data_IF_496692422086
#
_entry.id   IF_496692422086
#
_cell.length_a   1.000
_cell.length_b   1.000
_cell.length_c   1.000
_cell.angle_alpha   90.00
_cell.angle_beta   90.00
_cell.angle_gamma   90.00
#
_symmetry.space_group_name_H-M   'P 1'
#
loop_
_entity.id
_entity.type
_entity.pdbx_description
1 polymer ?
#
# COMPACT_ATOMS: atom_id res chain seq x y z
N UNK A 1 40.44 17.33 -27.09
CA UNK A 1 39.65 16.61 -25.75
C UNK A 1 39.78 17.67 -24.53
N UNK A 2 38.26 18.24 -24.39
CA UNK A 2 38.22 19.12 -23.06
C UNK A 2 38.94 18.34 -22.14
N UNK A 3 39.39 19.28 -21.25
CA UNK A 3 39.99 19.00 -19.88
C UNK A 3 38.77 18.72 -18.97
N UNK A 4 38.34 17.79 -18.68
CA UNK A 4 36.98 17.42 -17.49
C UNK A 4 37.59 17.50 -16.28
N UNK A 5 36.88 18.59 -15.40
CA UNK A 5 37.26 18.95 -14.13
C UNK A 5 36.90 18.26 -13.09
N UNK A 6 37.21 18.32 -12.12
CA UNK A 6 36.66 17.26 -10.98
C UNK A 6 35.21 17.89 -10.66
N UNK A 7 35.28 20.03 -10.69
CA UNK A 7 34.01 20.42 -9.95
C UNK A 7 33.34 20.01 -11.43
N UNK A 8 33.04 19.56 -12.98
CA UNK A 8 32.09 19.17 -14.22
C UNK A 8 31.66 18.06 -13.37
N UNK A 9 32.48 17.10 -13.16
CA UNK A 9 31.52 15.49 -12.66
C UNK A 9 30.80 15.98 -11.40
N UNK A 10 31.54 16.83 -10.25
CA UNK A 10 30.72 16.95 -9.31
C UNK A 10 29.46 17.40 -9.70
N UNK A 11 29.11 18.73 -10.19
CA UNK A 11 28.36 19.18 -10.93
C UNK A 11 26.96 18.74 -11.27
N UNK A 12 27.30 17.95 -12.58
CA UNK A 12 26.89 16.75 -13.40
C UNK A 12 25.92 15.71 -12.43
N UNK A 13 26.97 15.35 -11.88
CA UNK A 13 26.22 14.22 -10.18
C UNK A 13 25.26 14.89 -9.53
N UNK A 14 25.69 16.12 -8.78
CA UNK A 14 24.67 16.82 -7.64
C UNK A 14 23.35 16.76 -8.59
N UNK A 15 23.14 17.45 -9.92
CA UNK A 15 21.88 17.53 -11.01
C UNK A 15 21.34 16.18 -11.16
N UNK A 16 21.95 15.16 -11.40
CA UNK A 16 21.33 13.76 -11.73
C UNK A 16 21.49 12.70 -10.97
N UNK A 17 21.95 12.60 -9.64
CA UNK A 17 21.81 11.42 -8.43
C UNK A 17 23.09 10.61 -8.99
N UNK A 18 23.69 10.27 -10.22
CA UNK A 18 24.46 9.51 -11.07
C UNK A 18 25.77 8.88 -10.66
N UNK A 19 26.00 7.63 -10.69
CA UNK A 19 27.20 7.40 -10.48
C UNK A 19 28.43 8.25 -10.67
N UNK A 20 29.82 8.46 -10.47
CA UNK A 20 30.47 9.74 -9.99
C UNK A 20 31.44 9.24 -11.44
N UNK A 21 31.56 8.25 -11.65
CA UNK A 21 32.41 7.22 -12.95
C UNK A 21 31.53 7.52 -14.00
N UNK A 22 30.11 7.17 -14.07
CA UNK A 22 29.25 6.85 -15.08
C UNK A 22 29.35 8.60 -15.58
N UNK A 23 28.89 9.61 -14.75
CA UNK A 23 29.03 11.09 -14.45
C UNK A 23 30.79 11.81 -15.42
N UNK A 24 31.54 11.01 -15.23
CA UNK A 24 33.00 11.34 -15.41
C UNK A 24 33.36 10.60 -17.19
N UNK A 25 32.80 9.39 -17.65
CA UNK A 25 32.60 8.61 -18.43
C UNK A 25 31.83 9.62 -20.07
N UNK A 26 30.67 10.04 -19.04
CA UNK A 26 29.77 10.76 -20.29
C UNK A 26 30.15 12.01 -20.39
N UNK A 27 30.51 12.82 -19.57
CA UNK A 27 30.88 13.73 -19.97
C UNK A 27 32.82 13.94 -21.02
N UNK A 28 33.36 12.90 -20.75
CA UNK A 28 34.49 12.72 -21.85
C UNK A 28 34.04 12.45 -22.72
N UNK A 29 32.84 11.27 -23.24
CA UNK A 29 32.23 11.17 -24.44
C UNK A 29 31.77 12.33 -24.94
N UNK A 30 30.98 13.18 -24.17
CA UNK A 30 30.75 14.42 -24.94
C UNK A 30 30.97 15.78 -25.02
N UNK A 31 32.65 15.55 -25.08
CA UNK A 31 33.57 16.72 -25.22
C UNK A 31 33.42 17.67 -23.57
N UNK A 32 33.01 17.42 -23.08
CA UNK A 32 32.73 18.31 -21.37
C UNK A 32 31.31 19.38 -21.69
N UNK A 33 30.52 18.87 -22.91
CA UNK A 33 29.01 19.38 -23.04
C UNK A 33 28.67 18.84 -21.94
N UNK A 34 27.44 19.69 -20.89
CA UNK A 34 27.07 18.85 -19.56
C UNK A 34 25.79 18.59 -20.56
N UNK A 35 24.96 19.28 -21.65
CA UNK A 35 23.89 18.99 -22.00
C UNK A 35 23.75 17.56 -22.57
N UNK A 36 24.88 17.16 -23.71
CA UNK A 36 25.18 15.96 -24.00
C UNK A 36 25.37 14.85 -23.20
N UNK A 37 26.06 15.10 -22.12
CA UNK A 37 26.31 14.28 -21.03
C UNK A 37 25.07 13.98 -20.20
N UNK A 38 24.43 14.71 -20.26
CA UNK A 38 22.87 14.75 -19.71
C UNK A 38 22.59 13.35 -20.89
N UNK A 39 22.07 13.42 -21.71
CA UNK A 39 21.65 12.99 -22.31
C UNK A 39 21.78 11.30 -22.86
N UNK A 40 23.18 11.46 -22.39
CA UNK A 40 23.65 9.99 -22.28
C UNK A 40 23.70 9.14 -21.56
N UNK A 41 23.97 10.31 -20.39
CA UNK A 41 23.46 9.50 -19.03
C UNK A 41 21.75 8.84 -18.75
N UNK A 42 21.21 9.72 -19.39
CA UNK A 42 19.64 9.64 -19.57
C UNK A 42 19.61 8.08 -20.69
N UNK A 43 20.43 7.92 -21.80
CA UNK A 43 20.01 6.97 -22.71
C UNK A 43 20.37 5.57 -21.88
N UNK A 44 21.97 5.81 -21.05
CA UNK A 44 22.26 4.47 -20.88
C UNK A 44 21.67 4.35 -19.24
N UNK A 45 21.45 5.22 -18.71
CA UNK A 45 19.86 4.40 -17.31
C UNK A 45 19.46 3.90 -17.90
N UNK A 46 18.70 4.45 -19.03
CA UNK A 46 17.23 3.59 -19.42
C UNK A 46 17.41 2.37 -19.93
N UNK A 47 18.95 2.11 -20.78
CA UNK A 47 19.37 1.11 -20.76
C UNK A 47 19.84 -0.21 -19.81
N UNK A 48 20.55 0.16 -18.91
CA UNK A 48 20.40 -0.36 -17.66
C UNK A 48 19.07 -0.74 -16.94
N UNK A 49 17.92 -0.18 -17.01
CA UNK A 49 16.68 0.03 -16.47
C UNK A 49 16.24 -0.84 -16.91
N UNK A 50 16.08 -1.03 -18.10
CA UNK A 50 15.66 -2.19 -19.04
C UNK A 50 15.77 -3.58 -18.47
N UNK A 51 16.97 -3.83 -18.52
CA UNK A 51 17.48 -5.08 -18.08
C UNK A 51 17.53 -5.59 -16.33
N UNK A 52 17.07 -4.29 -16.27
CA UNK A 52 16.69 -5.01 -14.77
C UNK A 52 15.05 -5.09 -14.25
N UNK A 53 14.53 -4.77 -15.26
CA UNK A 53 12.85 -5.03 -14.97
C UNK A 53 12.42 -6.10 -14.89
N UNK A 54 13.02 -7.24 -14.67
CA UNK A 54 12.91 -8.90 -14.36
C UNK A 54 13.14 -9.01 -12.90
N UNK A 55 14.02 -8.62 -12.58
CA UNK A 55 14.65 -8.68 -10.84
C UNK A 55 13.28 -8.31 -10.55
N UNK A 56 13.68 -9.21 -9.11
CA UNK A 56 12.35 -9.53 -7.88
C UNK A 56 12.63 -8.13 -6.99
N UNK A 57 11.21 -7.46 -7.19
CA UNK A 57 11.27 -6.33 -6.13
C UNK A 57 10.39 -6.43 -4.63
N UNK A 58 11.33 -7.13 -3.66
CA UNK A 58 10.61 -7.96 -2.40
C UNK A 58 10.37 -6.91 -1.65
N UNK A 59 11.41 -5.88 -1.65
CA UNK A 59 11.45 -4.46 -0.97
C UNK A 59 10.72 -3.56 -1.01
N UNK A 60 10.35 -2.73 -0.86
CA UNK A 60 9.64 -1.48 -0.89
C UNK A 60 8.99 -0.48 0.09
N UNK A 61 8.07 0.23 -0.51
CA UNK A 61 7.08 1.08 0.78
C UNK A 61 5.76 1.18 0.22
N UNK A 62 4.63 1.17 0.96
CA UNK A 62 3.17 1.55 0.55
C UNK A 62 3.51 3.11 1.30
N UNK A 63 2.89 4.02 0.33
CA UNK A 63 2.02 4.89 0.32
C UNK A 63 0.97 5.43 0.25
N UNK A 64 0.41 6.38 1.02
CA UNK A 64 -1.10 6.94 1.32
C UNK A 64 -1.50 8.50 1.18
N UNK A 65 -2.17 9.04 -0.32
CA UNK A 65 -2.45 10.13 -0.15
C UNK A 65 -3.93 10.46 -0.04
N UNK A 66 -4.53 11.29 0.98
CA UNK A 66 -5.73 11.57 1.57
C UNK A 66 -5.95 12.86 0.66
N UNK A 67 -6.80 13.16 0.43
CA UNK A 67 -8.14 14.55 -0.52
C UNK A 67 -9.36 14.00 0.18
N UNK A 68 -9.59 14.83 1.24
CA UNK A 68 -11.08 15.37 1.56
C UNK A 68 -11.87 13.69 2.13
N UNK A 69 -12.57 13.02 1.50
CA UNK A 69 -13.22 12.02 1.77
C UNK A 69 -12.79 10.60 0.73
N UNK A 70 -11.75 10.70 -0.11
CA UNK A 70 -11.21 9.88 -0.66
C UNK A 70 -9.47 9.81 -0.33
N UNK A 71 -9.23 8.50 -0.58
CA UNK A 71 -7.46 8.30 -0.48
C UNK A 71 -7.09 6.89 -1.86
N UNK A 72 -6.23 7.30 -2.00
CA UNK A 72 -5.31 6.58 -2.85
C UNK A 72 -3.90 5.78 -1.72
N UNK A 73 -3.59 5.01 -2.40
CA UNK A 73 -2.64 3.89 -1.30
C UNK A 73 -2.40 3.20 -2.50
N UNK A 74 -0.94 3.14 -2.78
CA UNK A 74 0.28 1.95 -3.65
C UNK A 74 0.97 1.65 -3.02
N UNK A 75 1.61 0.45 -3.65
CA UNK A 75 3.09 0.02 -3.26
C UNK A 75 4.00 0.45 -4.40
N UNK A 76 5.24 0.84 -4.04
CA UNK A 76 6.38 1.05 -4.64
C UNK A 76 7.28 -0.13 -4.38
N UNK A 77 7.67 -0.67 -4.95
CA UNK A 77 8.44 -2.00 -4.82
C UNK A 77 9.78 -1.74 -5.33
N UNK A 78 11.44 -2.27 -4.26
CA UNK A 78 12.49 -2.43 -4.93
C UNK A 78 13.45 -3.09 -4.67
N UNK A 79 14.62 -3.69 -5.21
CA UNK A 79 15.67 -4.72 -4.63
C UNK A 79 15.91 -4.88 -3.08
N UNK A 80 16.11 -3.52 -2.74
CA UNK A 80 16.41 -3.74 -1.26
C UNK A 80 15.82 -3.01 -0.35
N UNK A 81 16.25 -2.92 1.13
CA UNK A 81 15.77 -2.22 2.26
C UNK A 81 16.47 -1.20 2.22
N UNK A 82 17.76 -1.13 1.52
CA UNK A 82 18.46 0.13 1.38
C UNK A 82 17.82 1.36 0.29
N UNK A 83 17.76 0.90 -0.63
CA UNK A 83 16.94 1.85 -1.63
C UNK A 83 15.63 2.29 -1.05
N UNK A 84 14.80 1.22 -0.42
CA UNK A 84 13.34 1.99 0.28
C UNK A 84 13.15 2.70 1.38
N UNK A 85 14.20 2.81 2.04
CA UNK A 85 14.87 3.49 3.29
C UNK A 85 15.08 5.13 2.95
N UNK A 86 16.01 5.31 1.47
CA UNK A 86 15.90 6.66 0.84
C UNK A 86 14.77 7.61 0.87
N UNK A 87 15.00 8.76 1.26
CA UNK A 87 14.32 10.09 1.11
C UNK A 87 13.91 9.97 -0.86
N UNK A 88 14.73 9.78 -1.10
CA UNK A 88 14.45 10.10 -3.11
C UNK A 88 13.07 8.55 -3.29
N UNK A 89 13.29 7.71 -2.57
CA UNK A 89 12.99 6.71 -3.14
C UNK A 89 11.08 7.05 -2.09
N UNK A 90 11.43 7.53 -1.19
CA UNK A 90 9.52 7.48 0.12
C UNK A 90 9.45 8.97 -0.82
N UNK A 91 10.24 9.90 -1.32
CA UNK A 91 9.66 11.14 -2.15
C UNK A 91 8.80 10.76 -3.34
N UNK A 92 9.23 9.97 -4.06
CA UNK A 92 9.00 9.24 -5.23
C UNK A 92 7.37 8.67 -5.01
N UNK A 93 7.66 7.62 -4.06
CA UNK A 93 6.52 6.92 -3.67
C UNK A 93 4.75 7.79 -3.07
N UNK A 94 5.39 8.98 -2.29
CA UNK A 94 4.33 10.18 -1.52
C UNK A 94 4.03 10.96 -3.34
N UNK A 95 5.09 11.40 -4.31
CA UNK A 95 4.64 11.97 -5.65
C UNK A 95 3.40 11.01 -6.02
N UNK A 96 3.86 10.37 -6.70
CA UNK A 96 3.17 9.10 -7.06
C UNK A 96 1.60 8.85 -6.98
N UNK A 97 1.67 8.65 -5.36
CA UNK A 97 0.25 8.68 -4.74
C UNK A 97 -0.56 10.11 -4.83
N UNK A 98 -0.04 11.32 -4.80
CA UNK A 98 -0.47 12.03 -4.59
C UNK A 98 -0.78 12.68 -6.57
N UNK A 99 -0.39 12.40 -7.50
CA UNK A 99 -0.46 12.14 -8.83
C UNK A 99 -1.53 11.46 -9.13
N UNK A 100 -1.52 10.61 -9.12
CA UNK A 100 -2.75 9.39 -8.79
C UNK A 100 -4.22 10.24 -8.17
N UNK A 101 -4.07 10.69 -6.97
CA UNK A 101 -5.01 11.31 -6.16
C UNK A 101 -5.50 12.82 -7.11
N UNK A 102 -4.73 13.35 -7.53
CA UNK A 102 -5.31 15.00 -8.09
C UNK A 102 -5.91 14.12 -9.41
N UNK A 103 -5.31 13.27 -10.25
CA UNK A 103 -6.11 13.04 -11.62
C UNK A 103 -7.34 12.29 -11.32
N UNK A 104 -7.73 11.53 -10.24
CA UNK A 104 -9.08 10.42 -10.16
C UNK A 104 -9.34 9.77 -10.71
N UNK A 105 -8.83 9.48 -12.36
CA UNK A 105 -8.99 8.76 -13.21
C UNK A 105 -8.42 6.98 -13.09
N UNK A 106 -7.67 6.90 -12.74
CA UNK A 106 -6.56 5.75 -12.28
C UNK A 106 -7.13 4.69 -11.39
N UNK A 107 -7.61 3.43 -11.53
CA UNK A 107 -8.18 2.34 -10.81
C UNK A 107 -7.03 1.27 -10.61
N UNK A 108 -6.14 1.47 -11.48
CA UNK A 108 -5.12 0.18 -11.23
C UNK A 108 -3.70 0.63 -11.72
N UNK A 109 -2.72 -0.05 -11.95
CA UNK A 109 -1.48 0.05 -11.90
C UNK A 109 -1.17 0.54 -13.34
N UNK A 110 -1.75 0.16 -14.23
CA UNK A 110 -1.51 0.08 -16.00
C UNK A 110 -2.17 1.26 -16.66
N UNK A 111 -3.03 1.60 -15.55
CA UNK A 111 -3.78 3.38 -16.19
C UNK A 111 -3.15 4.29 -15.07
N UNK A 112 -2.58 4.06 -13.61
CA UNK A 112 -1.44 5.28 -13.20
C UNK A 112 -0.35 5.18 -14.03
N UNK A 113 0.31 4.13 -14.65
CA UNK A 113 1.29 4.53 -15.63
C UNK A 113 1.61 5.43 -16.26
N UNK A 114 0.21 5.90 -17.04
CA UNK A 114 -0.16 6.57 -17.94
C UNK A 114 -0.61 8.02 -17.88
N UNK A 115 -0.67 8.64 -16.20
CA UNK A 115 -0.90 9.44 -15.96
C UNK A 115 0.33 10.65 -15.55
N UNK A 116 0.11 11.87 -15.47
CA UNK A 116 1.52 12.76 -15.32
C UNK A 116 1.69 12.32 -14.15
N UNK A 117 2.98 12.92 -13.73
CA UNK A 117 3.58 13.56 -12.26
C UNK A 117 4.64 14.50 -13.05
N UNK A 118 4.05 15.77 -13.01
CA UNK A 118 5.16 16.72 -13.11
C UNK A 118 5.00 17.08 -14.48
N UNK A 119 5.73 16.83 -15.48
CA UNK A 119 6.16 16.96 -16.99
C UNK A 119 6.44 15.75 -17.35
N UNK A 120 6.57 14.41 -17.00
CA UNK A 120 6.73 12.95 -17.19
C UNK A 120 5.28 12.04 -16.97
N UNK A 121 5.35 11.33 -17.30
CA UNK A 121 4.30 9.91 -17.35
C UNK A 121 4.60 9.42 -15.90
N UNK A 122 4.29 8.33 -14.93
CA UNK A 122 4.56 7.75 -13.86
C UNK A 122 5.43 6.51 -14.32
N UNK A 123 5.29 6.20 -15.18
CA UNK A 123 6.38 4.97 -15.88
C UNK A 123 7.50 5.74 -16.40
N UNK A 124 7.37 6.88 -17.09
CA UNK A 124 9.01 7.91 -17.15
C UNK A 124 9.39 7.57 -15.86
N UNK A 125 8.68 8.40 -14.90
CA UNK A 125 9.33 8.70 -13.74
C UNK A 125 9.91 7.65 -12.73
N UNK A 126 9.44 6.08 -12.61
CA UNK A 126 9.83 4.89 -11.83
C UNK A 126 10.83 4.58 -12.93
N UNK A 127 10.70 4.56 -14.69
CA UNK A 127 11.90 4.18 -14.96
C UNK A 127 13.26 5.00 -14.90
N UNK A 128 13.03 6.18 -14.96
CA UNK A 128 14.17 7.17 -14.14
C UNK A 128 14.81 7.37 -13.20
N UNK A 129 13.94 6.02 -11.74
CA UNK A 129 14.44 6.31 -10.77
C UNK A 129 15.10 5.18 -10.58
N UNK A 130 14.40 4.21 -11.36
CA UNK A 130 15.12 3.17 -11.07
C UNK A 130 16.61 3.11 -11.98
N UNK A 131 17.12 4.04 -13.44
CA UNK A 131 18.12 4.30 -13.79
C UNK A 131 19.00 4.86 -12.93
N UNK A 132 18.83 5.85 -11.74
CA UNK A 132 19.54 6.55 -11.04
C UNK A 132 19.64 5.95 -9.98
N UNK A 133 18.83 5.53 -8.64
CA UNK A 133 18.96 4.65 -7.76
C UNK A 133 19.87 3.30 -8.18
N UNK A 134 20.27 2.77 -9.30
CA UNK A 134 20.68 1.62 -9.76
C UNK A 134 20.14 0.51 -9.39
N UNK A 135 18.77 0.05 -9.00
CA UNK A 135 17.82 -0.77 -8.87
C UNK A 135 16.43 -1.11 -9.59
N UNK A 136 16.26 -2.04 -9.79
CA UNK A 136 14.57 -2.47 -10.17
C UNK A 136 13.63 -1.63 -9.47
N UNK A 137 12.90 -0.95 -10.07
CA UNK A 137 11.93 -0.17 -8.99
C UNK A 137 10.21 -0.14 -9.90
N UNK A 138 9.28 -0.87 -9.09
CA UNK A 138 8.48 -1.22 -9.80
C UNK A 138 7.10 -0.27 -9.17
N UNK A 139 5.74 -0.03 -9.80
CA UNK A 139 4.51 0.52 -9.02
C UNK A 139 3.80 -1.01 -9.22
N UNK A 140 3.48 -1.67 -7.88
CA UNK A 140 2.60 -3.01 -7.78
C UNK A 140 1.24 -2.97 -7.50
N UNK A 141 1.03 -2.22 -7.19
CA UNK A 141 -0.53 -1.79 -6.45
C UNK A 141 -0.78 -0.80 -6.55
N UNK A 142 -1.84 -0.64 -7.02
CA UNK A 142 -2.60 1.16 -6.96
C UNK A 142 -4.30 0.54 -6.12
N UNK A 143 -5.03 1.03 -4.97
CA UNK A 143 -6.13 1.07 -4.85
C UNK A 143 -6.44 2.32 -4.65
N UNK A 144 -8.13 3.30 -5.03
CA UNK A 144 -8.75 4.16 -4.43
C UNK A 144 -9.61 3.69 -4.04
N UNK A 145 -9.97 4.52 -2.97
CA UNK A 145 -10.58 4.16 -1.66
C UNK A 145 -11.45 5.76 -1.81
N UNK A 146 -12.57 5.70 -1.65
CA UNK A 146 -13.83 7.08 -1.55
C UNK A 146 -15.37 6.33 -0.22
N UNK A 147 -15.54 7.57 0.15
CA UNK A 147 -16.42 7.43 1.18
C UNK A 147 -17.62 8.68 0.99
N UNK A 148 -18.19 8.70 1.48
CA UNK A 148 -19.42 9.43 1.69
C UNK A 148 -19.40 9.95 3.25
N UNK A 149 -18.39 10.01 3.76
CA UNK A 149 -18.09 10.47 5.14
C UNK A 149 -16.68 10.48 5.51
N UNK A 150 -16.22 9.98 5.22
CA UNK A 150 -14.85 9.82 5.87
C UNK A 150 -13.59 8.86 5.48
N UNK A 151 -12.14 9.13 5.32
CA UNK A 151 -11.33 7.81 4.97
C UNK A 151 -10.06 8.39 5.90
N UNK A 152 -9.74 6.80 6.72
CA UNK A 152 -9.01 7.41 7.79
C UNK A 152 -8.01 6.35 7.31
N UNK A 153 -6.40 6.30 7.48
CA UNK A 153 -5.55 5.32 7.27
C UNK A 153 -4.53 5.61 8.44
N UNK A 154 -3.43 4.27 8.13
CA UNK A 154 -2.57 3.86 9.09
C UNK A 154 -1.02 3.43 8.70
N UNK A 155 -0.13 4.17 8.63
CA UNK A 155 1.18 3.84 7.59
C UNK A 155 2.27 3.14 9.14
N UNK A 156 2.52 1.77 9.54
CA UNK A 156 3.22 0.87 9.67
C UNK A 156 4.47 0.96 9.70
N UNK A 157 5.61 0.31 10.53
CA UNK A 157 6.95 -0.18 10.20
C UNK A 157 7.59 0.63 8.62
N UNK A 158 7.15 2.11 8.85
CA UNK A 158 8.35 2.84 7.92
C UNK A 158 8.00 2.30 6.58
N UNK A 159 6.93 1.94 6.10
CA UNK A 159 6.05 2.17 5.01
C UNK A 159 5.96 0.65 4.46
N UNK A 160 5.98 -0.62 5.55
CA UNK A 160 5.63 -2.05 5.31
C UNK A 160 4.55 -2.26 5.17
N UNK A 161 3.27 -1.48 5.87
CA UNK A 161 2.54 -2.15 5.75
C UNK A 161 1.50 -0.95 6.10
N UNK A 162 0.74 -0.99 5.21
CA UNK A 162 -0.44 0.30 4.98
C UNK A 162 -1.87 -0.12 4.91
N UNK A 163 -2.67 0.78 5.76
CA UNK A 163 -4.17 0.55 5.88
C UNK A 163 -5.07 1.47 5.67
N UNK A 164 -6.13 1.57 4.95
CA UNK A 164 -7.03 2.06 4.43
C UNK A 164 -8.63 2.09 4.86
N UNK A 165 -9.34 2.90 5.69
CA UNK A 165 -10.74 2.67 6.11
C UNK A 165 -11.73 3.90 5.45
N UNK A 166 -12.12 3.64 4.93
CA UNK A 166 -14.12 4.19 4.26
C UNK A 166 -14.82 3.68 5.85
N UNK A 167 -15.26 5.02 6.39
CA UNK A 167 -16.40 4.88 6.86
C UNK A 167 -17.72 5.56 6.48
N UNK A 168 -18.64 4.89 6.62
CA UNK A 168 -20.36 5.28 6.07
C UNK A 168 -21.44 5.64 7.09
N UNK A 169 -21.86 6.39 6.95
CA UNK A 169 -23.02 6.99 7.76
C UNK A 169 -22.39 7.89 8.61
N UNK A 170 -23.16 8.03 9.80
CA UNK A 170 -23.44 9.21 10.90
C UNK A 170 -24.10 10.20 10.87
N UNK A 171 -24.45 10.96 11.37
CA UNK A 171 -24.91 12.46 11.50
C UNK A 171 -24.42 13.58 10.95
N UNK A 172 -24.73 13.90 9.82
CA UNK A 172 -24.24 15.00 9.20
C UNK A 172 -24.23 16.38 10.20
N UNK A 173 -22.62 17.14 10.61
CA UNK A 173 -22.85 17.96 11.17
C UNK A 173 -22.55 17.88 12.81
N UNK A 174 -22.35 16.44 13.20
CA UNK A 174 -21.68 16.25 14.55
C UNK A 174 -20.28 17.00 14.72
N UNK A 175 -20.30 17.02 15.87
CA UNK A 175 -18.53 17.55 16.70
C UNK A 175 -17.79 16.50 16.76
N UNK A 176 -17.72 15.36 15.88
CA UNK A 176 -17.76 13.88 15.79
C UNK A 176 -16.24 13.81 14.76
N UNK A 177 -15.57 13.26 15.50
CA UNK A 177 -13.67 13.14 14.86
C UNK A 177 -14.17 11.70 14.39
N UNK A 178 -14.60 11.73 13.19
CA UNK A 178 -14.71 10.34 12.96
C UNK A 178 -13.32 10.32 11.91
N UNK A 179 -12.61 11.17 12.06
CA UNK A 179 -10.98 10.87 10.64
C UNK A 179 -10.57 10.05 11.98
N UNK A 180 -10.47 10.56 13.53
CA UNK A 180 -9.94 10.13 14.61
C UNK A 180 -10.17 8.58 14.75
N UNK A 181 -11.53 8.68 14.58
CA UNK A 181 -12.10 6.61 14.47
C UNK A 181 -12.06 6.42 13.42
N UNK A 182 -11.64 6.97 12.18
CA UNK A 182 -11.31 5.98 11.13
C UNK A 182 -10.06 5.52 11.09
N UNK A 183 -8.93 6.34 11.74
CA UNK A 183 -7.88 5.97 11.61
C UNK A 183 -7.18 5.04 13.14
N UNK A 184 -7.86 5.02 14.22
CA UNK A 184 -8.13 3.76 14.53
C UNK A 184 -8.13 2.92 14.41
N UNK A 185 -9.68 2.43 13.69
CA UNK A 185 -10.25 1.58 12.99
C UNK A 185 -8.86 0.86 12.19
N UNK A 186 -8.25 1.72 11.24
CA UNK A 186 -7.26 1.30 10.37
C UNK A 186 -5.83 1.17 11.20
N UNK A 187 -5.60 1.23 12.03
CA UNK A 187 -4.54 1.21 13.17
C UNK A 187 -4.92 -0.78 13.79
N UNK A 188 -6.24 -1.05 14.17
CA UNK A 188 -6.44 -1.93 14.42
C UNK A 188 -6.45 -3.14 13.35
N UNK A 189 -6.70 -3.11 12.60
CA UNK A 189 -6.82 -3.74 10.91
C UNK A 189 -5.27 -3.87 10.92
N UNK A 190 -4.58 -3.27 11.09
CA UNK A 190 -2.90 -3.28 11.27
C UNK A 190 -1.95 -4.31 11.71
N UNK A 191 -2.85 -4.36 13.57
CA UNK A 191 -2.40 -4.69 14.48
C UNK A 191 -2.62 -5.99 14.58
N UNK A 192 -4.22 -6.24 14.83
CA UNK A 192 -4.89 -7.41 15.16
C UNK A 192 -4.44 -8.75 13.97
N UNK A 193 -3.96 -9.81 14.89
CA UNK A 193 -4.21 -11.55 14.10
C UNK A 193 -5.49 -12.37 15.05
N UNK A 194 -5.84 -12.77 14.03
CA UNK A 194 -6.12 -12.61 12.57
C UNK A 194 -6.40 -11.29 11.83
N UNK A 195 -5.55 -10.98 10.58
CA UNK A 195 -6.17 -9.87 9.77
C UNK A 195 -8.10 -9.71 9.48
N UNK A 196 -8.64 -9.09 9.39
CA UNK A 196 -9.98 -9.52 9.15
C UNK A 196 -10.33 -9.46 7.86
N UNK A 197 -10.78 -11.06 7.22
CA UNK A 197 -11.22 -10.94 5.93
C UNK A 197 -12.62 -10.53 5.38
N UNK A 198 -13.48 -9.70 6.18
CA UNK A 198 -14.40 -9.30 5.88
C UNK A 198 -14.38 -8.13 6.72
N UNK A 199 -15.68 -7.12 6.35
CA UNK A 199 -16.30 -6.54 7.49
C UNK A 199 -17.12 -6.74 8.75
N UNK A 200 -18.02 -7.47 8.13
CA UNK A 200 -19.57 -8.32 8.95
C UNK A 200 -19.55 -9.81 8.30
N UNK A 201 -20.36 -10.64 9.08
CA UNK A 201 -20.58 -11.74 8.74
C UNK A 201 -21.16 -12.27 7.11
N UNK A 202 -22.01 -10.98 6.83
CA UNK A 202 -22.53 -11.50 5.16
C UNK A 202 -21.77 -10.91 4.18
N UNK A 203 -20.73 -10.41 4.27
CA UNK A 203 -19.41 -10.18 3.81
C UNK A 203 -18.30 -11.30 3.69
N UNK A 204 -18.60 -12.50 4.33
CA UNK A 204 -17.64 -13.52 4.06
C UNK A 204 -18.40 -14.34 3.49
N UNK A 205 -17.46 -14.89 2.28
CA UNK A 205 -17.63 -15.55 1.45
C UNK A 205 -18.47 -16.98 1.95
N UNK A 206 -19.62 -17.63 1.03
CA UNK A 206 -20.12 -18.64 1.53
C UNK A 206 -19.49 -19.63 1.36
N UNK A 207 -18.98 -20.09 0.62
CA UNK A 207 -18.04 -21.35 0.29
C UNK A 207 -16.76 -21.26 1.56
N UNK A 208 -16.39 -20.63 2.08
CA UNK A 208 -14.85 -20.38 2.73
C UNK A 208 -16.39 -20.77 4.29
N UNK A 209 -17.20 -20.23 4.20
CA UNK A 209 -18.19 -20.68 5.52
C UNK A 209 -18.63 -21.88 5.56
N UNK A 210 -18.75 -22.59 5.10
CA UNK A 210 -19.12 -24.05 4.66
C UNK A 210 -18.16 -24.57 4.43
N UNK A 211 -16.66 -24.67 4.42
CA UNK A 211 -15.72 -24.98 4.40
C UNK A 211 -15.32 -25.34 5.84
N UNK A 212 -15.16 -23.87 6.38
CA UNK A 212 -14.89 -24.33 7.99
C UNK A 212 -15.77 -25.22 8.85
N UNK A 213 -17.00 -24.94 8.26
CA UNK A 213 -18.36 -25.58 9.15
C UNK A 213 -17.66 -27.20 9.23
N UNK A 214 -17.41 -27.89 8.09
CA UNK A 214 -17.22 -29.06 7.35
C UNK A 214 -15.77 -28.93 8.18
N UNK A 215 -14.97 -28.72 8.21
CA UNK A 215 -13.77 -28.88 9.04
C UNK A 215 -14.14 -29.05 10.64
N UNK A 216 -14.49 -28.12 11.15
CA UNK A 216 -14.88 -27.93 12.29
C UNK A 216 -15.63 -29.51 13.05
N UNK A 217 -16.56 -29.83 11.78
CA UNK A 217 -17.68 -30.99 12.14
C UNK A 217 -17.26 -32.34 11.85
N UNK A 218 -15.79 -32.34 11.57
CA UNK A 218 -15.05 -33.60 11.13
C UNK A 218 -14.41 -33.33 12.63
N UNK A 219 -13.38 -32.25 12.57
CA UNK A 219 -12.81 -32.25 14.23
C UNK A 219 -13.54 -32.80 15.60
N UNK A 220 -14.31 -32.34 15.61
CA UNK A 220 -15.38 -32.67 16.91
C UNK A 220 -15.89 -33.92 16.29
N UNK A 221 -15.89 -34.70 15.32
CA UNK A 221 -16.39 -36.45 15.53
C UNK A 221 -14.90 -36.88 15.79
N UNK A 222 -13.70 -36.18 15.15
CA UNK A 222 -12.80 -37.40 15.83
C UNK A 222 -12.31 -37.26 17.23
N UNK A 223 -12.64 -36.15 17.55
CA UNK A 223 -12.01 -35.78 19.33
C UNK A 223 -13.37 -36.85 20.19
N UNK A 224 -14.05 -37.79 19.24
CA UNK A 224 -14.95 -38.87 20.34
C UNK A 224 -16.18 -38.00 21.03
N UNK A 225 -16.55 -37.20 20.05
CA UNK A 225 -17.72 -36.10 20.40
C UNK A 225 -19.13 -36.98 20.09
N UNK A 226 -19.86 -37.00 20.60
CA UNK A 226 -21.47 -37.40 20.26
C UNK A 226 -21.90 -36.67 19.27
N UNK A 227 -23.05 -37.65 18.59
CA UNK A 227 -23.14 -36.71 16.74
C UNK A 227 -24.09 -35.75 17.27
N UNK A 228 -24.85 -36.40 18.60
CA UNK A 228 -26.63 -35.28 18.55
C UNK A 228 -25.81 -34.02 19.47
N UNK A 229 -24.22 -33.79 19.56
CA UNK A 229 -24.00 -32.46 20.00
C UNK A 229 -23.08 -31.99 18.66
N UNK A 230 -22.67 -32.51 18.16
CA UNK A 230 -22.00 -32.08 16.92
C UNK A 230 -22.24 -30.94 16.40
N UNK A 231 -23.63 -30.44 15.93
CA UNK A 231 -23.48 -29.27 15.00
C UNK A 231 -23.62 -27.92 16.32
N UNK A 232 -24.16 -28.34 17.71
CA UNK A 232 -24.13 -27.38 18.96
C UNK A 232 -22.54 -26.70 19.02
N UNK A 233 -21.52 -27.52 18.89
CA UNK A 233 -20.46 -27.38 18.95
C UNK A 233 -19.32 -26.64 17.68
N UNK A 234 -20.39 -26.90 16.37
CA UNK A 234 -20.27 -26.13 15.04
C UNK A 234 -20.36 -25.02 15.15
N UNK A 235 -21.72 -25.04 15.56
CA UNK A 235 -22.32 -23.34 16.01
C UNK A 235 -21.28 -22.65 17.02
N UNK A 236 -21.00 -23.10 17.71
CA UNK A 236 -20.51 -22.38 18.82
C UNK A 236 -19.10 -22.01 18.13
N UNK A 237 -18.20 -22.79 17.59
CA UNK A 237 -17.30 -22.56 16.90
C UNK A 237 -17.13 -21.55 15.45
N UNK A 238 -18.20 -21.57 15.07
CA UNK A 238 -18.43 -21.01 13.91
C UNK A 238 -18.92 -19.21 14.62
N UNK A 239 -19.45 -19.15 15.17
CA UNK A 239 -19.22 -18.38 16.20
C UNK A 239 -18.03 -17.37 16.30
N UNK A 240 -17.04 -18.14 16.88
CA UNK A 240 -15.86 -17.82 17.26
C UNK A 240 -15.07 -16.86 16.15
N UNK A 241 -15.06 -18.07 14.55
CA UNK A 241 -14.84 -17.81 13.53
C UNK A 241 -15.14 -16.44 12.98
N UNK A 242 -16.44 -16.17 13.42
CA UNK A 242 -16.97 -15.18 12.76
C UNK A 242 -15.97 -13.54 13.70
N UNK A 243 -16.19 -13.73 14.91
CA UNK A 243 -15.44 -12.81 15.69
C UNK A 243 -14.22 -12.50 15.91
N UNK A 244 -13.56 -13.44 15.19
CA UNK A 244 -11.76 -13.40 14.73
C UNK A 244 -11.59 -12.88 13.64
N UNK A 245 -12.36 -13.08 12.41
CA UNK A 245 -12.46 -12.65 11.27
C UNK A 245 -13.10 -11.87 10.50
N UNK A 246 -14.04 -11.33 11.40
CA UNK A 246 -15.23 -10.05 10.72
C UNK A 246 -14.52 -9.13 11.50
N UNK A 247 -14.40 -7.66 10.73
CA UNK A 247 -13.61 -6.49 11.29
C UNK A 247 -14.58 -5.78 12.51
N UNK A 248 -15.73 -5.67 12.68
CA UNK A 248 -16.92 -5.21 13.55
C UNK A 248 -16.99 -5.95 14.38
N UNK A 249 -16.90 -7.31 14.53
CA UNK A 249 -17.24 -8.75 15.70
C UNK A 249 -15.63 -8.21 16.25
N UNK A 250 -14.67 -8.33 15.97
CA UNK A 250 -13.05 -8.11 16.67
C UNK A 250 -13.34 -7.24 17.94
N UNK A 251 -12.33 -7.61 18.79
CA UNK A 251 -11.97 -6.82 19.71
C UNK A 251 -10.94 -5.78 19.47
N UNK A 252 -11.39 -4.89 20.02
CA UNK A 252 -10.78 -3.15 19.89
C UNK A 252 -9.19 -3.15 20.24
N UNK A 253 -7.98 -3.32 19.20
CA UNK A 253 -6.79 -3.33 19.73
C UNK A 253 -6.34 -2.83 20.97
N UNK A 254 -7.47 -1.68 21.02
CA UNK A 254 -7.04 -0.14 22.14
C UNK A 254 -7.91 -1.22 23.53
N UNK A 255 -9.02 -1.44 22.94
CA UNK A 255 -9.55 -1.61 24.49
C UNK A 255 -10.25 -3.20 23.87
N UNK A 256 -9.35 -3.86 24.60
CA UNK A 256 -10.32 -5.40 24.21
C UNK A 256 -11.39 -5.90 24.80
N UNK A 257 -12.12 -5.00 25.89
CA UNK A 257 -13.37 -5.31 26.10
C UNK A 257 -14.56 -4.60 25.50
N UNK A 258 -14.40 -4.29 24.38
CA UNK A 258 -14.93 -3.70 23.30
C UNK A 258 -14.95 -4.03 21.82
N UNK A 259 -16.11 -4.28 21.20
CA UNK A 259 -15.36 -4.74 19.66
C UNK A 259 -15.82 -3.33 18.62
N UNK A 260 -15.07 -3.12 17.54
CA UNK A 260 -15.07 -2.19 16.82
C UNK A 260 -16.11 -1.94 16.54
N UNK A 261 -17.55 -2.28 16.46
CA UNK A 261 -18.69 -2.33 16.10
C UNK A 261 -19.59 -1.26 16.94
N UNK A 262 -19.00 -1.65 18.38
CA UNK A 262 -18.60 -0.74 19.72
C UNK A 262 -18.79 0.31 19.40
N UNK A 263 -16.78 0.81 19.31
CA UNK A 263 -16.24 2.11 19.02
C UNK A 263 -16.93 2.76 18.26
N UNK A 264 -17.15 2.19 16.83
CA UNK A 264 -18.23 2.96 15.79
C UNK A 264 -19.40 3.40 16.42
N UNK A 265 -20.08 3.15 17.18
CA UNK A 265 -21.91 3.00 17.73
C UNK A 265 -21.34 4.25 18.67
N UNK A 266 -20.32 3.85 19.47
CA UNK A 266 -20.14 5.02 20.70
C UNK A 266 -19.73 5.97 20.10
N UNK A 267 -19.50 6.50 19.22
CA UNK A 267 -19.24 7.81 18.31
C UNK A 267 -20.69 8.33 17.68
N UNK A 268 -21.12 7.74 16.91
CA UNK A 268 -22.48 7.35 16.21
C UNK A 268 -22.69 6.22 15.98
N UNK A 269 -24.17 6.31 16.00
CA UNK A 269 -25.34 5.08 16.26
C UNK A 269 -25.15 4.72 14.98
N UNK A 270 -25.22 5.51 13.52
CA UNK A 270 -25.01 5.36 12.28
C UNK A 270 -24.14 5.05 11.16
N UNK A 271 -23.02 5.25 12.18
CA UNK A 271 -21.38 4.67 11.65
C UNK A 271 -21.00 3.71 11.57
N UNK A 272 -20.39 3.14 10.45
CA UNK A 272 -20.12 2.10 10.40
C UNK A 272 -19.00 1.76 9.46
N UNK A 273 -18.27 0.60 8.81
CA UNK A 273 -17.12 0.52 7.92
C UNK A 273 -18.32 0.07 6.49
N UNK A 274 -17.54 1.23 5.65
CA UNK A 274 -17.97 0.90 4.15
C UNK A 274 -16.99 0.15 3.79
N UNK A 275 -15.72 0.69 3.48
CA UNK A 275 -14.50 -0.10 2.73
C UNK A 275 -13.38 -0.45 4.01
N UNK A 276 -12.54 -1.00 3.90
CA UNK A 276 -10.85 -1.72 4.13
C UNK A 276 -10.07 -2.29 3.26
N UNK A 277 -8.92 -1.77 3.04
CA UNK A 277 -7.81 -1.97 2.44
C UNK A 277 -6.37 -2.22 2.93
N UNK A 278 -6.02 -3.29 3.00
CA UNK A 278 -4.48 -3.34 4.03
C UNK A 278 -3.74 -3.51 2.55
N UNK A 279 -2.25 -3.11 2.17
CA UNK A 279 -1.24 -3.21 1.80
C UNK A 279 -0.05 -3.94 2.37
N UNK A 280 0.49 -5.25 2.33
CA UNK A 280 1.47 -5.63 3.39
C UNK A 280 2.76 -5.53 2.18
N UNK A 281 3.98 -5.37 2.25
CA UNK A 281 4.78 -5.38 1.21
C UNK A 281 5.23 -6.79 1.06
N UNK A 282 5.66 -7.49 -0.16
CA UNK A 282 5.84 -8.90 -0.47
C UNK A 282 4.56 -10.10 -0.24
N UNK A 283 3.10 -9.22 0.17
CA UNK A 283 1.98 -10.14 0.24
C UNK A 283 1.20 -10.05 -1.42
N UNK A 284 0.95 -11.24 -2.35
CA UNK A 284 0.13 -10.96 -3.32
C UNK A 284 -1.16 -9.97 -2.84
N UNK A 285 -1.56 -9.86 -3.83
CA UNK A 285 -2.96 -9.05 -3.97
C UNK A 285 -3.94 -9.59 -4.12
N UNK A 286 -4.56 -9.65 -3.04
CA UNK A 286 -5.78 -10.64 -2.84
C UNK A 286 -6.69 -10.10 -3.72
N UNK A 287 -6.91 -10.55 -4.73
CA UNK A 287 -8.20 -10.21 -5.51
C UNK A 287 -9.54 -9.94 -4.70
#
# INVERSE_FOLDING_TARGET
MASISAQDVKTLRESTGAGMMDCKKVLTEADGDPQKALDLLRERGLSKAGKRAGRETSEGTIAIAIEGSTSVMIELGCETDFVAKTDDFQGLANEIATAIMNDGSAANVQQAHALKSGDETIEARVTNAAATMGENISLKRVERVASDTVVGSYIHMGGKLGVVVALSGGADGADADYASVAKDVAMHVAAIDPTPIAIDRAAVPADLVESEKTILRNQALQSGKPENIVDKIVEGRINKFYAENCLLEQAFVKDPDTTVAKVLAANDAGLTVASFHRFKLGEAATS
#
